data_IF_747560724007
#
_entry.id   IF_747560724007
#
_cell.length_a   1.000
_cell.length_b   1.000
_cell.length_c   1.000
_cell.angle_alpha   90.00
_cell.angle_beta   90.00
_cell.angle_gamma   90.00
#
_symmetry.space_group_name_H-M   'P 1'
#
loop_
_entity.id
_entity.type
_entity.pdbx_description
1 polymer ?
#
# COMPACT_ATOMS: atom_id res chain seq x y z
N UNK A 1 -15.55 11.48 1.87
CA UNK A 1 -14.66 11.90 1.11
C UNK A 1 -13.61 10.86 0.71
N UNK A 2 -13.46 10.79 -0.86
CA UNK A 2 -12.37 10.15 -1.28
C UNK A 2 -10.69 10.24 -0.40
N UNK A 3 -10.42 9.26 -0.74
CA UNK A 3 -8.82 8.84 -0.03
C UNK A 3 -8.01 8.93 -1.52
N UNK A 4 -7.21 9.91 -2.20
CA UNK A 4 -6.18 9.46 -2.75
C UNK A 4 -4.50 10.15 -2.39
N UNK A 5 -3.83 9.34 -3.30
CA UNK A 5 -2.21 9.19 -2.19
C UNK A 5 -1.34 9.45 -3.83
N UNK A 6 -2.06 9.64 -5.01
CA UNK A 6 -1.52 10.75 -5.98
C UNK A 6 -1.85 11.59 -6.53
N UNK A 7 -1.39 12.40 -6.80
CA UNK A 7 -1.69 14.75 -7.42
C UNK A 7 -2.54 14.55 -8.49
N UNK A 8 -3.32 13.71 -9.13
CA UNK A 8 -4.97 14.17 -9.36
C UNK A 8 -5.56 14.89 -8.74
N UNK A 9 -5.59 15.96 -8.61
CA UNK A 9 -6.54 16.85 -7.95
C UNK A 9 -7.56 17.72 -8.99
N UNK A 10 -6.79 17.17 -10.12
CA UNK A 10 -7.39 17.64 -10.72
C UNK A 10 -8.35 16.94 -12.24
N UNK A 11 -8.68 15.63 -11.83
CA UNK A 11 -9.27 14.32 -12.74
C UNK A 11 -10.89 14.89 -12.88
N UNK A 12 -11.28 15.15 -14.13
CA UNK A 12 -12.62 15.17 -14.15
C UNK A 12 -13.37 14.11 -13.43
N UNK A 13 -14.73 14.02 -12.34
CA UNK A 13 -15.13 13.25 -11.45
C UNK A 13 -14.50 11.47 -12.50
N UNK A 14 -14.05 10.73 -11.47
CA UNK A 14 -13.90 9.23 -11.95
C UNK A 14 -15.49 8.72 -12.12
N UNK A 15 -16.52 9.67 -11.79
CA UNK A 15 -17.67 8.49 -12.08
C UNK A 15 -17.69 8.79 -13.60
N UNK A 16 -17.14 9.50 -14.47
CA UNK A 16 -17.27 9.49 -16.09
C UNK A 16 -16.94 8.01 -16.49
N UNK A 17 -15.87 7.50 -15.99
CA UNK A 17 -14.95 6.23 -16.84
C UNK A 17 -16.04 5.12 -16.42
N UNK A 18 -17.28 4.70 -15.35
CA UNK A 18 -18.07 4.12 -14.95
C UNK A 18 -19.67 4.61 -16.10
N UNK A 19 -19.33 5.78 -16.27
CA UNK A 19 -20.78 6.50 -16.78
C UNK A 19 -20.66 5.90 -18.48
N UNK A 20 -20.20 4.83 -18.98
CA UNK A 20 -19.94 4.24 -19.74
C UNK A 20 -21.62 3.26 -19.66
N UNK A 21 -22.26 4.02 -20.62
CA UNK A 21 -24.18 3.62 -20.55
C UNK A 21 -24.43 2.08 -21.14
N UNK A 22 -23.95 1.05 -19.86
CA UNK A 22 -24.77 0.48 -20.36
C UNK A 22 -25.91 0.02 -18.95
N UNK A 23 -27.19 0.19 -19.48
CA UNK A 23 -28.23 0.61 -17.99
C UNK A 23 -28.54 -0.87 -18.16
N UNK A 24 -27.97 -2.17 -18.28
CA UNK A 24 -28.26 -3.67 -17.77
C UNK A 24 -27.55 -3.94 -16.59
N UNK A 25 -26.69 -3.63 -16.53
CA UNK A 25 -25.98 -4.19 -15.19
C UNK A 25 -26.17 -3.28 -14.01
N UNK A 26 -26.46 -4.16 -12.37
CA UNK A 26 -26.77 -3.51 -11.37
C UNK A 26 -25.68 -2.48 -10.79
N UNK A 27 -26.30 -1.10 -10.92
CA UNK A 27 -26.10 0.18 -10.13
C UNK A 27 -24.52 -0.48 -9.06
N UNK A 28 -23.11 -0.89 -8.69
CA UNK A 28 -22.57 -1.16 -8.17
C UNK A 28 -22.06 -0.20 -7.04
N UNK A 29 -22.80 -0.50 -5.76
CA UNK A 29 -22.71 0.34 -4.65
C UNK A 29 -21.86 -0.57 -3.68
N UNK A 30 -20.99 -0.47 -4.36
CA UNK A 30 -19.49 -1.34 -4.39
C UNK A 30 -17.92 -0.53 -3.00
N UNK A 31 -17.75 -1.14 -2.33
CA UNK A 31 -16.39 -0.87 -1.99
C UNK A 31 -14.86 -0.92 -3.36
N UNK A 32 -15.06 0.60 -3.46
CA UNK A 32 -14.31 0.83 -4.37
C UNK A 32 -12.56 1.47 -3.91
N UNK A 33 -11.53 0.70 -3.93
CA UNK A 33 -10.14 0.89 -3.72
C UNK A 33 -9.38 0.02 -4.63
N UNK A 34 -8.52 1.47 -4.89
CA UNK A 34 -7.39 0.36 -5.91
C UNK A 34 -5.75 0.55 -5.14
N UNK A 35 -4.49 -0.03 -4.96
CA UNK A 35 -3.82 0.50 -4.35
C UNK A 35 -2.25 -0.27 -5.10
N UNK A 36 -1.57 0.32 -5.22
CA UNK A 36 0.06 -0.22 -5.82
C UNK A 36 0.53 -0.72 -4.80
N UNK A 37 1.17 -2.32 -5.07
CA UNK A 37 1.84 -3.16 -4.91
C UNK A 37 2.86 -3.41 -5.51
N UNK A 38 4.38 -3.41 -5.55
CA UNK A 38 5.66 -3.37 -5.69
C UNK A 38 6.48 -4.08 -4.79
N UNK A 39 7.18 -5.35 -5.00
CA UNK A 39 8.47 -5.41 -4.60
C UNK A 39 9.77 -4.70 -5.13
N UNK A 40 10.68 -4.66 -4.07
CA UNK A 40 11.48 -4.12 -4.22
C UNK A 40 12.79 -5.36 -4.16
N UNK A 41 13.54 -4.70 -5.68
CA UNK A 41 14.39 -5.46 -6.46
C UNK A 41 15.52 -4.72 -6.23
N UNK A 42 16.44 -4.73 -7.00
CA UNK A 42 18.01 -4.06 -6.98
C UNK A 42 17.57 -2.57 -7.50
N UNK A 43 16.70 -2.27 -8.03
CA UNK A 43 16.32 -0.94 -8.37
C UNK A 43 15.78 0.02 -7.46
N UNK A 44 16.40 1.84 -7.82
CA UNK A 44 15.91 2.56 -6.61
C UNK A 44 14.77 2.33 -7.01
N UNK A 45 13.88 2.70 -6.02
CA UNK A 45 12.27 3.10 -6.09
C UNK A 45 11.91 4.56 -5.57
N UNK A 46 11.01 4.71 -6.14
CA UNK A 46 10.69 6.25 -5.99
C UNK A 46 10.60 7.04 -4.74
N UNK A 47 10.23 6.67 -3.86
CA UNK A 47 10.10 6.85 -2.27
C UNK A 47 11.96 7.47 -1.98
N UNK A 48 12.82 6.80 -2.77
CA UNK A 48 14.38 6.69 -2.37
C UNK A 48 14.92 8.16 -2.68
N UNK A 49 14.12 9.01 -4.02
CA UNK A 49 14.50 10.27 -3.80
C UNK A 49 14.49 11.13 -2.80
N UNK A 50 13.17 11.00 -1.68
CA UNK A 50 13.98 11.41 -0.72
C UNK A 50 14.41 11.53 0.80
N UNK A 51 15.66 10.38 0.37
CA UNK A 51 16.03 9.71 1.37
C UNK A 51 18.04 9.96 0.48
N UNK A 52 18.55 9.81 1.86
CA UNK A 52 20.25 10.40 1.34
C UNK A 52 20.91 8.64 1.41
N UNK A 53 20.07 7.92 1.92
CA UNK A 53 20.74 6.22 1.73
C UNK A 53 19.38 5.13 1.46
N UNK A 54 19.88 3.96 0.51
CA UNK A 54 19.13 3.13 0.18
C UNK A 54 17.90 2.89 1.46
N UNK A 55 16.42 2.77 1.21
CA UNK A 55 15.48 2.30 1.67
C UNK A 55 15.98 1.45 2.62
N UNK A 56 16.23 -0.17 2.55
CA UNK A 56 16.94 -1.05 3.54
C UNK A 56 18.02 -0.53 4.68
N UNK A 57 18.48 0.14 4.67
CA UNK A 57 19.21 0.65 5.45
C UNK A 57 18.34 1.88 6.53
N UNK A 58 17.99 2.81 6.26
CA UNK A 58 16.76 3.20 6.72
C UNK A 58 15.74 2.39 7.63
N UNK A 59 15.40 1.43 7.04
CA UNK A 59 14.78 0.58 7.87
C UNK A 59 15.56 -0.41 9.03
N UNK A 60 16.59 -0.78 8.88
CA UNK A 60 18.02 -1.41 9.54
C UNK A 60 18.47 -0.90 10.67
N UNK A 61 18.14 0.58 10.68
CA UNK A 61 18.38 1.48 12.04
C UNK A 61 17.08 1.34 12.45
N UNK A 62 15.94 1.82 11.98
CA UNK A 62 15.01 1.49 12.99
C UNK A 62 14.50 0.36 13.38
N UNK A 63 14.71 -0.32 12.51
CA UNK A 63 14.62 -1.98 13.43
C UNK A 63 15.45 -2.76 14.16
N UNK A 64 17.27 -1.69 14.05
CA UNK A 64 17.89 -2.49 15.24
C UNK A 64 18.53 -3.32 14.16
N UNK A 65 18.36 -3.99 13.38
CA UNK A 65 18.47 -5.13 12.76
C UNK A 65 18.97 -4.91 11.32
N UNK A 66 20.23 -6.24 10.62
CA UNK A 66 19.88 -5.99 9.34
C UNK A 66 18.42 -6.10 8.20
N UNK A 67 17.97 -5.48 7.44
CA UNK A 67 16.95 -6.04 6.63
C UNK A 67 17.33 -5.83 5.18
N UNK A 68 16.68 -6.97 4.86
CA UNK A 68 17.32 -7.48 3.06
C UNK A 68 16.12 -6.70 2.43
N UNK A 69 16.36 -6.16 1.30
CA UNK A 69 16.03 -5.18 0.42
C UNK A 69 14.95 -5.69 -0.22
N UNK A 70 15.30 -7.03 -0.89
CA UNK A 70 14.27 -7.84 -1.20
C UNK A 70 13.00 -8.70 -0.67
N UNK A 71 13.06 -7.82 0.98
CA UNK A 71 11.99 -8.21 2.01
C UNK A 71 11.27 -6.90 2.32
N UNK A 72 11.56 -6.51 1.25
CA UNK A 72 10.45 -4.89 1.51
C UNK A 72 10.00 -4.72 0.15
N UNK A 73 8.36 -3.92 0.25
CA UNK A 73 7.35 -4.18 -0.47
C UNK A 73 6.99 -2.38 -0.38
N UNK A 74 7.42 -1.92 -1.41
CA UNK A 74 6.22 -0.36 -1.69
C UNK A 74 4.82 -0.31 -2.06
N UNK A 75 4.68 0.67 -1.48
CA UNK A 75 2.60 0.38 -1.53
C UNK A 75 2.73 2.01 -1.74
N UNK A 76 1.94 2.13 -2.95
CA UNK A 76 1.63 3.58 -3.00
C UNK A 76 0.55 3.39 -4.06
N UNK A 77 0.26 4.99 -4.41
CA UNK A 77 -1.28 5.22 -5.31
C UNK A 77 -2.41 4.57 -4.71
N UNK A 78 -2.95 4.11 -3.44
CA UNK A 78 -4.04 3.95 -2.75
C UNK A 78 -5.53 5.26 -3.02
N UNK A 79 -5.95 4.45 -3.79
CA UNK A 79 -7.15 5.20 -4.42
C UNK A 79 -8.58 5.15 -3.74
N UNK A 80 -9.77 5.30 -2.96
CA UNK A 80 -10.39 4.69 -2.31
C UNK A 80 -11.80 6.14 -1.73
N UNK A 81 -13.20 5.42 -1.98
CA UNK A 81 -14.24 6.44 -1.98
C UNK A 81 -14.55 6.75 -0.69
N UNK A 82 -13.77 5.95 0.00
CA UNK A 82 -14.07 5.87 1.92
C UNK A 82 -13.37 5.06 2.60
N UNK A 83 -13.12 5.58 3.87
CA UNK A 83 -11.74 5.43 4.66
C UNK A 83 -11.95 3.38 5.30
N UNK A 84 -13.32 3.06 5.31
CA UNK A 84 -13.58 1.94 5.52
C UNK A 84 -13.13 0.96 4.24
N UNK A 85 -13.18 0.96 3.15
CA UNK A 85 -12.49 0.85 1.87
C UNK A 85 -10.59 0.52 2.34
N UNK A 86 -10.57 1.80 2.57
CA UNK A 86 -9.30 2.27 2.52
C UNK A 86 -8.44 0.65 3.61
N UNK A 87 -9.14 1.06 5.01
CA UNK A 87 -8.96 -0.19 5.96
C UNK A 87 -9.18 -1.76 5.34
N UNK A 88 -10.26 -1.54 4.94
CA UNK A 88 -10.29 -3.29 4.35
C UNK A 88 -9.44 -3.81 3.58
N UNK A 89 -8.47 -2.63 2.63
CA UNK A 89 -7.55 -2.72 1.76
C UNK A 89 -6.26 -3.01 2.31
N UNK A 90 -6.22 -1.90 3.30
CA UNK A 90 -4.73 -2.06 4.45
C UNK A 90 -4.90 -3.43 4.90
N UNK A 91 -5.58 -3.98 5.68
CA UNK A 91 -5.93 -5.38 6.31
C UNK A 91 -5.63 -6.54 5.35
N UNK A 92 -6.16 -6.11 3.88
CA UNK A 92 -6.00 -7.13 3.05
C UNK A 92 -4.52 -7.70 2.45
N UNK A 93 -3.79 -6.54 2.58
CA UNK A 93 -2.19 -6.28 2.03
C UNK A 93 -1.49 -6.85 3.72
N UNK A 94 -1.89 -6.55 4.69
CA UNK A 94 -1.08 -7.06 6.16
C UNK A 94 -1.31 -8.68 6.00
N UNK A 95 -2.71 -9.18 5.56
CA UNK A 95 -2.57 -10.42 5.51
C UNK A 95 -1.90 -11.17 4.22
N UNK A 96 -2.12 -10.75 3.11
CA UNK A 96 -1.41 -11.60 2.27
C UNK A 96 -0.04 -11.12 2.09
N UNK A 97 0.86 -10.04 2.85
CA UNK A 97 2.28 -9.72 2.73
C UNK A 97 2.78 -10.96 3.67
N UNK A 98 1.83 -11.33 4.54
CA UNK A 98 2.44 -12.04 5.91
C UNK A 98 2.11 -13.87 5.60
N UNK A 99 1.34 -13.85 4.27
CA UNK A 99 0.95 -15.41 3.83
C UNK A 99 2.37 -16.19 3.51
N UNK A 100 2.73 -17.22 4.08
CA UNK A 100 4.12 -17.91 4.17
C UNK A 100 4.06 -18.25 2.43
N UNK A 101 5.42 -18.38 1.60
CA UNK A 101 5.70 -18.48 0.46
C UNK A 101 6.81 -18.98 0.05
N UNK A 102 7.15 -19.89 -0.68
CA UNK A 102 8.61 -20.70 -0.59
C UNK A 102 9.50 -19.52 -1.10
N UNK A 103 10.61 -20.03 -0.91
CA UNK A 103 11.94 -19.10 -1.20
C UNK A 103 12.35 -20.26 -1.90
N UNK A 104 12.81 -19.46 -3.62
CA UNK A 104 13.04 -20.28 -4.16
C UNK A 104 14.37 -21.06 -4.32
N UNK A 105 15.33 -20.28 -3.54
CA UNK A 105 16.59 -20.46 -3.44
C UNK A 105 17.33 -21.33 -2.07
N UNK A 106 16.21 -20.68 -1.00
CA UNK A 106 16.53 -21.72 -0.02
C UNK A 106 15.80 -22.83 0.31
N UNK A 107 14.33 -23.16 -0.59
CA UNK A 107 13.85 -23.83 -0.31
C UNK A 107 12.84 -24.03 1.22
N UNK A 108 13.03 -23.05 2.01
CA UNK A 108 12.27 -22.44 3.52
C UNK A 108 11.07 -21.47 2.89
N UNK A 109 10.04 -22.35 4.17
CA UNK A 109 8.88 -21.21 3.95
C UNK A 109 9.69 -20.27 4.99
N UNK A 110 8.78 -18.31 4.30
CA UNK A 110 8.90 -17.57 5.16
C UNK A 110 7.95 -16.62 4.39
N UNK A 111 7.25 -15.49 5.06
CA UNK A 111 6.61 -14.52 5.07
C UNK A 111 6.84 -13.84 3.22
N UNK A 112 5.91 -13.01 2.43
CA UNK A 112 6.06 -13.05 1.34
C UNK A 112 7.30 -11.26 1.97
N UNK A 113 7.27 -10.26 2.71
CA UNK A 113 7.30 -9.33 3.16
C UNK A 113 7.50 -9.32 4.65
N UNK A 114 8.76 -8.64 5.14
CA UNK A 114 9.22 -8.61 6.32
C UNK A 114 8.63 -7.18 6.71
N UNK A 115 8.48 -6.06 5.80
CA UNK A 115 8.96 -4.43 5.93
C UNK A 115 7.58 -4.21 4.76
N UNK A 116 6.58 -3.00 4.35
CA UNK A 116 6.14 -2.56 3.51
C UNK A 116 6.76 -1.06 3.58
N UNK A 117 6.72 -0.08 3.22
CA UNK A 117 7.51 1.53 2.96
C UNK A 117 6.07 2.17 1.85
N UNK A 118 5.79 2.91 2.43
CA UNK A 118 5.18 4.05 1.33
C UNK A 118 5.74 5.78 2.04
N UNK A 119 5.02 6.31 0.84
CA UNK A 119 4.58 7.65 1.30
C UNK A 119 3.14 8.16 1.39
N UNK A 120 2.93 8.19 2.92
CA UNK A 120 1.80 8.70 3.67
C UNK A 120 1.31 9.72 3.58
N UNK A 121 0.32 10.05 3.33
CA UNK A 121 -0.34 11.68 4.11
C UNK A 121 -0.61 11.68 5.13
N UNK A 122 -0.86 12.46 5.68
CA UNK A 122 -2.29 12.46 6.75
C UNK A 122 -3.00 12.08 6.95
N UNK A 123 -3.38 11.79 5.82
CA UNK A 123 -4.85 10.80 6.43
C UNK A 123 -4.65 9.51 6.18
N UNK A 124 -4.09 9.29 5.75
CA UNK A 124 -3.35 7.43 5.83
C UNK A 124 -2.58 7.11 6.72
N UNK A 125 -1.87 8.14 7.60
CA UNK A 125 -1.59 7.75 8.32
C UNK A 125 -2.31 7.87 9.84
N UNK A 126 -3.18 8.83 9.54
CA UNK A 126 -5.07 8.59 10.73
C UNK A 126 -5.38 7.44 10.50
N UNK A 127 -5.34 6.65 9.13
CA UNK A 127 -5.98 5.47 8.80
C UNK A 127 -5.35 4.28 10.03
N UNK A 128 -3.87 4.11 9.57
CA UNK A 128 -3.05 3.10 10.27
C UNK A 128 -3.02 3.59 11.56
N UNK A 129 -3.15 4.89 12.21
CA UNK A 129 -3.20 4.94 13.46
C UNK A 129 -4.18 4.32 13.99
N UNK A 130 -5.78 4.64 13.44
CA UNK A 130 -6.95 4.33 14.01
C UNK A 130 -6.48 2.54 13.92
N UNK A 131 -6.43 2.18 12.78
CA UNK A 131 -6.22 0.50 12.80
C UNK A 131 -5.24 0.00 13.59
N UNK A 132 -4.63 0.63 14.58
CA UNK A 132 -3.65 0.47 15.46
C UNK A 132 -2.17 -0.07 14.78
N UNK A 133 -1.97 0.01 13.63
CA UNK A 133 -0.49 -0.36 12.98
C UNK A 133 0.47 0.54 13.31
N UNK A 134 1.72 0.69 13.95
CA UNK A 134 2.58 1.33 13.96
C UNK A 134 3.91 1.22 12.77
N UNK A 135 3.15 2.57 12.64
CA UNK A 135 4.26 3.43 11.78
C UNK A 135 5.77 3.94 12.19
N UNK A 136 6.60 3.61 11.32
CA UNK A 136 7.81 4.65 11.27
C UNK A 136 8.15 5.39 10.37
N UNK A 137 8.11 6.44 11.10
CA UNK A 137 8.38 7.78 10.37
C UNK A 137 9.84 7.56 9.76
N UNK A 138 10.24 7.79 8.77
CA UNK A 138 11.56 7.71 7.98
C UNK A 138 12.35 8.96 7.87
N UNK A 139 11.40 9.79 6.84
CA UNK A 139 11.54 11.36 6.23
C UNK A 139 10.36 11.80 6.00
N UNK A 140 10.85 13.52 5.81
CA UNK A 140 10.15 13.78 5.31
C UNK A 140 9.78 13.68 3.40
N UNK A 141 8.72 13.56 2.93
CA UNK A 141 8.75 13.70 1.74
C UNK A 141 8.36 14.83 0.98
N UNK A 142 9.21 15.97 1.08
CA UNK A 142 9.05 17.36 0.22
C UNK A 142 9.06 17.63 -1.12
N UNK A 143 8.58 18.77 -1.49
CA UNK A 143 8.37 18.90 -3.14
C UNK A 143 10.09 19.34 -3.73
N UNK A 144 10.53 19.71 -2.72
CA UNK A 144 11.87 20.15 -2.97
C UNK A 144 13.43 19.29 -3.17
N UNK A 145 12.95 17.79 -2.78
CA UNK A 145 13.67 16.58 -3.09
C UNK A 145 12.94 16.03 -4.76
N UNK A 146 12.39 16.74 -5.47
CA UNK A 146 12.02 16.34 -6.74
C UNK A 146 12.97 17.26 -7.76
N UNK A 147 13.80 17.03 -8.30
CA UNK A 147 14.83 17.26 -9.32
C UNK A 147 13.97 18.05 -10.25
N UNK A 148 12.49 17.70 -10.77
CA UNK A 148 12.30 17.97 -12.13
C UNK A 148 10.85 18.47 -11.47
N UNK A 149 10.60 19.55 -11.92
CA UNK A 149 9.92 21.12 -11.10
C UNK A 149 8.24 20.65 -12.66
N UNK A 150 8.33 19.73 -13.56
CA UNK A 150 7.22 19.29 -14.03
C UNK A 150 6.57 18.11 -13.12
N UNK A 151 7.40 17.20 -12.83
CA UNK A 151 7.05 16.39 -11.93
C UNK A 151 6.73 16.77 -10.89
N UNK A 152 6.99 17.81 -10.09
CA UNK A 152 6.33 18.79 -8.85
C UNK A 152 4.55 19.28 -9.14
N UNK A 153 4.36 19.83 -10.44
CA UNK A 153 3.28 20.71 -10.72
C UNK A 153 2.00 19.44 -11.10
N UNK A 154 2.94 17.78 -11.95
CA UNK A 154 2.03 16.49 -11.79
C UNK A 154 1.28 16.38 -10.08
N UNK A 155 2.24 16.47 -9.33
CA UNK A 155 1.70 15.98 -7.96
C UNK A 155 0.83 16.62 -7.31
N UNK A 156 -0.09 18.02 -8.08
CA UNK A 156 -1.17 19.31 -7.55
C UNK A 156 -0.49 19.28 -6.08
N UNK A 157 -2.31 19.09 -5.37
CA UNK A 157 -2.29 19.46 -4.07
C UNK A 157 -1.24 18.37 -2.68
N UNK A 158 -0.50 17.28 -3.86
CA UNK A 158 -0.57 16.16 -2.51
C UNK A 158 0.67 16.50 -1.99
N UNK A 159 1.68 17.39 -1.73
CA UNK A 159 2.91 17.61 -0.74
C UNK A 159 1.91 18.70 0.31
N UNK A 160 0.73 19.64 0.31
CA UNK A 160 0.16 20.15 1.00
C UNK A 160 -0.15 19.19 2.46
N UNK A 161 -0.51 18.00 1.94
CA UNK A 161 -1.02 17.02 3.03
C UNK A 161 0.76 16.46 3.95
N UNK A 162 1.34 17.05 4.06
CA UNK A 162 2.62 16.38 5.10
C UNK A 162 3.20 15.24 4.36
N UNK A 163 3.47 14.41 3.46
CA UNK A 163 3.61 13.46 2.94
C UNK A 163 4.60 12.78 3.61
N UNK A 164 4.87 11.51 4.45
CA UNK A 164 6.07 10.99 5.10
C UNK A 164 6.30 9.52 4.09
N UNK A 165 7.79 10.20 4.09
CA UNK A 165 8.12 8.18 4.24
C UNK A 165 7.89 7.44 5.20
N UNK A 166 7.40 6.15 5.21
CA UNK A 166 6.61 5.45 6.80
C UNK A 166 7.35 4.33 6.28
N UNK A 167 7.53 3.19 7.26
CA UNK A 167 8.05 2.01 7.22
C UNK A 167 7.03 1.70 8.05
N UNK A 168 6.55 -0.24 7.94
CA UNK A 168 5.50 -0.68 8.52
C UNK A 168 6.25 -2.34 8.88
N UNK A 169 6.35 -2.55 9.68
CA UNK A 169 6.72 -3.89 9.89
C UNK A 169 5.50 -4.81 9.99
N UNK A 170 5.41 -5.80 9.25
CA UNK A 170 4.49 -6.68 8.25
C UNK A 170 4.17 -7.51 9.69
N UNK A 171 4.90 -8.43 10.45
CA UNK A 171 4.41 -9.25 11.49
C UNK A 171 3.28 -8.27 12.53
N UNK A 172 3.98 -7.36 13.43
CA UNK A 172 3.30 -6.39 14.14
C UNK A 172 1.82 -5.73 13.60
N UNK A 173 2.07 -5.53 12.53
CA UNK A 173 1.08 -4.63 11.81
C UNK A 173 -0.26 -6.65 11.32
N UNK A 174 0.30 -7.25 11.34
CA UNK A 174 -0.67 -9.07 11.45
C UNK A 174 -1.34 -9.06 12.86
N UNK A 175 -0.32 -8.94 13.77
CA UNK A 175 -0.84 -9.07 15.22
C UNK A 175 -2.05 -7.81 15.51
N UNK A 176 -1.88 -6.94 15.34
CA UNK A 176 -3.15 -5.55 15.64
C UNK A 176 -4.28 -6.11 14.42
N UNK A 177 -3.88 -6.65 13.44
CA UNK A 177 -4.99 -6.76 12.60
C UNK A 177 -5.77 -7.79 12.75
N UNK A 178 -5.49 -9.26 13.43
CA UNK A 178 -5.84 -10.52 13.77
C UNK A 178 -6.53 -10.62 14.25
N UNK A 179 -7.25 -9.89 15.72
CA UNK A 179 -8.05 -10.02 16.60
C UNK A 179 -9.42 -9.47 15.62
N UNK A 180 -9.20 -8.22 14.93
CA UNK A 180 -10.31 -7.56 13.97
C UNK A 180 -10.99 -8.25 12.57
N UNK A 181 -10.08 -8.78 11.84
CA UNK A 181 -10.07 -9.08 10.55
C UNK A 181 -10.17 -10.60 10.20
N UNK A 182 -10.66 -10.73 9.73
CA UNK A 182 -10.55 -12.51 9.21
C UNK A 182 -9.86 -12.49 7.70
N UNK A 183 -9.14 -13.50 7.26
CA UNK A 183 -8.54 -13.16 5.96
C UNK A 183 -8.49 -15.17 5.68
N UNK A 184 -9.48 -15.11 4.59
CA UNK A 184 -9.14 -16.52 4.13
C UNK A 184 -8.57 -16.50 2.70
N UNK A 185 -7.43 -17.71 2.71
CA UNK A 185 -7.09 -17.58 1.54
C UNK A 185 -7.12 -19.42 0.43
N UNK A 186 -8.08 -19.20 -0.73
CA UNK A 186 -8.71 -20.14 -1.45
C UNK A 186 -7.90 -20.37 -2.50
N UNK A 187 -6.63 -21.39 -2.21
CA UNK A 187 -6.25 -21.83 -3.15
C UNK A 187 -7.18 -23.38 -4.00
N UNK A 188 -7.83 -22.37 -5.37
CA UNK A 188 -8.21 -23.42 -5.99
C UNK A 188 -7.29 -24.35 -6.80
N UNK A 189 -7.38 -25.47 -7.41
CA UNK A 189 -6.46 -26.19 -7.46
C UNK A 189 -7.28 -26.95 -9.06
N UNK A 190 -7.64 -26.27 -10.08
CA UNK A 190 -7.10 -26.56 -11.85
C UNK A 190 -8.41 -25.41 -12.45
N UNK A 191 -7.82 -25.99 -14.17
CA UNK A 191 -8.18 -25.23 -14.97
C UNK A 191 -9.66 -25.17 -15.49
N UNK A 192 -10.26 -24.02 -15.04
CA UNK A 192 -11.74 -23.80 -15.85
C UNK A 192 -12.47 -22.56 -15.47
N UNK A 193 -12.30 -21.42 -15.66
CA UNK A 193 -13.74 -20.44 -15.82
C UNK A 193 -13.92 -19.96 -14.19
N UNK A 194 -13.61 -19.29 -13.59
CA UNK A 194 -14.07 -18.19 -12.68
C UNK A 194 -12.88 -17.50 -11.81
N UNK A 195 -13.32 -16.21 -11.52
CA UNK A 195 -12.45 -15.06 -10.70
C UNK A 195 -12.75 -15.26 -9.70
N UNK A 196 -11.29 -15.37 -8.65
CA UNK A 196 -11.35 -15.78 -7.22
C UNK A 196 -11.38 -14.25 -6.82
N UNK A 197 -11.99 -14.30 -5.34
CA UNK A 197 -11.84 -13.11 -4.74
C UNK A 197 -11.35 -13.22 -3.03
N UNK A 198 -10.52 -13.00 -2.81
CA UNK A 198 -9.93 -13.07 -1.51
C UNK A 198 -10.73 -12.10 -0.86
N UNK A 199 -11.61 -12.42 0.51
CA UNK A 199 -12.56 -12.07 0.90
C UNK A 199 -12.07 -11.76 2.64
N UNK A 200 -12.18 -10.13 2.84
CA UNK A 200 -11.90 -10.23 4.06
C UNK A 200 -13.35 -9.89 4.56
N UNK A 201 -13.69 -10.33 6.04
CA UNK A 201 -14.87 -10.13 6.92
C UNK A 201 -13.98 -9.69 8.10
N UNK A 202 -15.20 -8.44 8.59
CA UNK A 202 -15.06 -7.98 9.64
C UNK A 202 -15.40 -8.69 10.94
#
# INVERSE_FOLDING_TARGET
MPILFSGFADMPSYGDWLSADDDTLPAFKGTSVAIGLKPICEDKIFLEQYLNTPIQNEISRVAGELVNRQRIFEIGNLASGCAGSARLMIAFLVFYLSTPTLNPTTHEYQTKADWVVCTGTDAVRHILAHMGIRSHVIAKATAEALEDPEQVSSWGHYYQHNPLVVAINVADAKRVCAPHYRYNETLEMNYATRLTLNKITV
#
